data_IF_917305813730
#
_entry.id   IF_917305813730
#
_cell.length_a   1.000
_cell.length_b   1.000
_cell.length_c   1.000
_cell.angle_alpha   90.00
_cell.angle_beta   90.00
_cell.angle_gamma   90.00
#
_symmetry.space_group_name_H-M   'P 1'
#
loop_
_entity.id
_entity.type
_entity.pdbx_description
1 polymer ?
#
# COMPACT_ATOMS: atom_id res chain seq x y z
N UNK A 1 6.20 21.58 25.31
CA UNK A 1 4.25 21.42 24.53
C UNK A 1 3.98 20.26 25.34
N UNK A 2 2.78 20.47 25.64
CA UNK A 2 1.94 19.20 26.33
C UNK A 2 1.49 18.08 25.07
N UNK A 3 1.57 16.92 25.13
CA UNK A 3 1.04 16.06 24.66
C UNK A 3 -0.32 16.07 24.06
N UNK A 4 -1.15 16.35 25.21
CA UNK A 4 -2.50 16.76 25.19
C UNK A 4 -3.02 18.07 24.37
N UNK A 5 -1.61 19.04 23.69
CA UNK A 5 -2.03 19.83 22.50
C UNK A 5 -1.85 19.31 21.16
N UNK A 6 -1.73 17.67 21.00
CA UNK A 6 -2.09 17.00 20.01
C UNK A 6 -3.19 16.51 19.89
N UNK A 7 -4.05 16.63 18.74
CA UNK A 7 -5.29 15.76 18.28
C UNK A 7 -5.53 15.87 16.59
N UNK A 8 -6.23 14.67 16.20
CA UNK A 8 -6.48 14.04 15.28
C UNK A 8 -5.50 13.09 14.22
N UNK A 9 -6.47 12.63 13.17
CA UNK A 9 -5.35 11.75 12.55
C UNK A 9 -5.46 12.66 11.11
N UNK A 10 -3.81 12.42 10.98
CA UNK A 10 -3.43 12.94 9.65
C UNK A 10 -3.09 11.64 8.74
N UNK A 11 -3.23 11.72 7.40
CA UNK A 11 -2.45 11.26 6.00
C UNK A 11 -1.95 11.74 5.20
N UNK A 12 -1.08 11.26 4.99
CA UNK A 12 -0.30 11.86 3.92
C UNK A 12 -1.07 11.39 2.43
N UNK A 13 -1.35 12.63 2.10
CA UNK A 13 -2.09 11.87 0.70
C UNK A 13 -0.99 12.13 -0.65
N UNK A 14 -0.28 10.84 -0.85
CA UNK A 14 0.45 10.26 -1.61
C UNK A 14 -0.31 10.71 -3.11
N UNK A 15 0.27 11.37 -3.97
CA UNK A 15 -0.14 11.60 -5.51
C UNK A 15 1.14 11.12 -6.31
N UNK A 16 1.12 11.02 -7.76
CA UNK A 16 2.00 11.41 -8.57
C UNK A 16 1.38 11.46 -9.85
N UNK A 17 1.97 12.15 -10.55
CA UNK A 17 1.12 13.00 -11.77
C UNK A 17 -0.09 13.54 -11.95
N UNK A 18 -0.24 13.91 -10.98
CA UNK A 18 -1.94 14.40 -10.39
C UNK A 18 -2.94 13.16 -10.19
N UNK A 19 -2.39 12.25 -10.05
CA UNK A 19 -3.32 11.11 -9.27
C UNK A 19 -3.12 10.51 -8.34
N UNK A 20 -4.08 10.64 -7.46
CA UNK A 20 -4.23 10.14 -6.25
C UNK A 20 -3.68 8.53 -6.08
N UNK A 21 -2.71 7.92 -5.46
CA UNK A 21 -2.27 6.69 -5.10
C UNK A 21 -3.10 5.66 -4.59
N UNK A 22 -3.56 4.48 -4.54
CA UNK A 22 -4.13 3.81 -3.85
C UNK A 22 -4.05 3.60 -2.52
N UNK A 23 -2.73 3.74 -1.97
CA UNK A 23 -2.25 3.29 -0.98
C UNK A 23 -2.92 4.69 -0.02
N UNK A 24 -3.34 5.67 -0.41
CA UNK A 24 -3.89 7.10 0.33
C UNK A 24 -5.28 6.81 0.46
N UNK A 25 -5.95 6.20 0.19
CA UNK A 25 -7.45 5.89 0.31
C UNK A 25 -7.47 5.00 1.41
N UNK A 26 -6.43 3.80 1.35
CA UNK A 26 -6.53 2.92 2.37
C UNK A 26 -5.68 3.78 3.56
N UNK A 27 -5.28 4.28 4.02
CA UNK A 27 -4.67 5.49 4.98
C UNK A 27 -6.16 6.18 5.42
N UNK A 28 -6.80 7.08 4.58
CA UNK A 28 -7.90 7.55 5.10
C UNK A 28 -8.88 6.75 5.91
N UNK A 29 -9.13 5.42 5.20
CA UNK A 29 -9.87 4.16 5.70
C UNK A 29 -9.45 3.50 7.22
N UNK A 30 -8.81 3.29 7.07
CA UNK A 30 -7.61 3.08 8.89
C UNK A 30 -7.77 4.67 9.48
N UNK A 31 -7.16 5.59 9.01
CA UNK A 31 -7.36 6.96 9.84
C UNK A 31 -8.66 6.81 10.60
N UNK A 32 -10.08 6.70 9.91
CA UNK A 32 -11.42 7.05 10.06
C UNK A 32 -11.81 6.00 10.79
N UNK A 33 -10.87 4.93 11.28
CA UNK A 33 -10.90 3.25 12.39
C UNK A 33 -10.42 4.05 13.49
N UNK A 34 -9.09 4.63 13.48
CA UNK A 34 -8.64 5.06 14.26
C UNK A 34 -9.57 6.14 15.28
N UNK A 35 -8.98 7.28 14.23
CA UNK A 35 -10.35 8.67 14.40
C UNK A 35 -11.48 8.12 15.48
N UNK A 36 -12.49 7.19 15.34
CA UNK A 36 -13.28 6.61 15.59
C UNK A 36 -13.27 6.30 17.51
N UNK A 37 -11.84 5.61 17.26
CA UNK A 37 -11.66 5.05 18.61
C UNK A 37 -11.18 6.16 19.53
N UNK A 38 -10.50 7.39 19.33
CA UNK A 38 -10.08 8.76 20.30
C UNK A 38 -10.68 9.89 19.57
N UNK A 39 -12.03 9.76 19.10
CA UNK A 39 -13.40 10.81 19.40
C UNK A 39 -12.39 12.29 18.41
N UNK A 40 -11.93 11.74 17.22
CA UNK A 40 -11.21 12.94 16.32
C UNK A 40 -12.06 12.63 15.18
N UNK A 41 -11.16 13.67 13.99
CA UNK A 41 -11.25 13.78 12.96
C UNK A 41 -10.21 12.93 11.89
N UNK A 42 -10.34 12.97 10.73
CA UNK A 42 -9.55 12.33 9.77
C UNK A 42 -9.15 13.84 8.61
N UNK A 43 -7.78 13.99 8.63
CA UNK A 43 -7.05 14.81 8.22
C UNK A 43 -6.52 14.78 6.73
N UNK A 44 -6.63 14.60 5.52
CA UNK A 44 -5.62 14.21 4.60
C UNK A 44 -4.63 15.14 4.20
N UNK A 45 -3.49 15.11 4.11
CA UNK A 45 -2.63 16.42 3.85
C UNK A 45 -2.11 16.09 2.51
N UNK A 46 -2.46 16.89 1.22
CA UNK A 46 -2.35 16.97 -0.18
C UNK A 46 -1.19 17.69 -0.47
N UNK A 47 0.50 17.30 -0.59
CA UNK A 47 1.08 18.65 -1.60
C UNK A 47 1.24 18.40 -3.02
N UNK A 48 1.58 19.40 -4.02
CA UNK A 48 2.08 19.08 -5.39
C UNK A 48 1.41 20.63 -6.11
N UNK A 49 1.40 20.38 -7.15
CA UNK A 49 1.10 21.95 -8.16
C UNK A 49 -0.03 21.41 -8.93
N UNK A 50 -1.03 21.92 -9.11
CA UNK A 50 -2.12 21.68 -9.71
C UNK A 50 -3.13 20.69 -9.10
N UNK A 51 -2.95 21.08 -7.80
CA UNK A 51 -3.90 19.65 -7.04
C UNK A 51 -5.02 19.52 -6.36
N UNK A 52 -5.79 20.80 -6.64
CA UNK A 52 -6.83 21.71 -5.73
C UNK A 52 -8.34 20.78 -6.23
N UNK A 53 -8.03 19.82 -7.00
CA UNK A 53 -9.29 19.28 -7.89
C UNK A 53 -9.20 17.62 -7.09
N UNK A 54 -8.24 17.57 -6.46
CA UNK A 54 -8.10 16.23 -6.05
C UNK A 54 -8.69 16.10 -4.66
N UNK A 55 -9.15 17.40 -4.10
CA UNK A 55 -9.57 17.04 -2.63
C UNK A 55 -10.58 16.47 -2.36
N UNK A 56 -11.53 16.80 -3.71
CA UNK A 56 -13.01 15.93 -3.78
C UNK A 56 -12.57 14.20 -3.74
N UNK A 57 -11.60 13.93 -4.38
CA UNK A 57 -11.76 12.24 -4.23
C UNK A 57 -11.57 11.90 -3.12
N UNK A 58 -10.15 12.64 -2.08
CA UNK A 58 -9.81 11.78 -1.12
C UNK A 58 -10.65 12.04 -0.40
N UNK A 59 -11.93 13.21 -0.14
CA UNK A 59 -13.04 13.55 0.26
C UNK A 59 -14.04 11.91 0.03
N UNK A 60 -14.28 12.19 -1.20
CA UNK A 60 -15.20 10.64 -0.94
C UNK A 60 -14.65 9.36 -0.77
N UNK A 61 -13.80 9.39 -0.57
CA UNK A 61 -13.22 8.19 0.44
C UNK A 61 -13.44 8.09 2.07
N UNK A 62 -13.65 9.43 2.74
CA UNK A 62 -13.66 9.71 3.89
C UNK A 62 -12.99 10.23 4.63
N UNK A 63 -12.12 11.75 4.03
CA UNK A 63 -11.55 12.18 4.54
C UNK A 63 -12.41 13.23 5.27
N UNK A 64 -12.53 14.05 6.32
CA UNK A 64 -13.24 15.14 7.03
C UNK A 64 -12.81 16.30 6.92
N UNK A 65 -10.92 16.52 6.68
CA UNK A 65 -10.67 17.70 5.88
C UNK A 65 -9.75 17.65 5.07
N UNK A 66 -9.39 18.24 3.94
CA UNK A 66 -8.19 18.25 3.21
C UNK A 66 -7.38 19.66 3.32
N UNK A 67 -5.83 19.05 3.93
CA UNK A 67 -5.11 20.07 3.76
C UNK A 67 -4.21 20.43 2.78
N UNK A 68 -4.77 21.44 1.61
CA UNK A 68 -3.91 21.49 0.46
C UNK A 68 -2.82 22.61 0.29
N UNK A 69 -1.62 21.61 0.21
CA UNK A 69 -0.15 22.89 -0.51
C UNK A 69 -0.04 23.06 -1.90
N UNK A 70 -0.32 23.75 -2.73
CA UNK A 70 -0.64 23.41 -3.97
C UNK A 70 0.67 24.78 -4.34
N UNK A 71 1.65 24.31 -5.33
CA UNK A 71 3.02 25.09 -5.12
C UNK A 71 3.81 25.07 -5.94
N UNK A 72 4.43 25.37 -7.07
CA UNK A 72 5.34 25.29 -7.97
C UNK A 72 6.70 24.27 -7.85
N UNK A 73 7.26 24.38 -6.57
CA UNK A 73 8.12 23.31 -5.96
C UNK A 73 8.08 22.01 -5.04
N UNK A 74 6.41 21.93 -5.24
CA UNK A 74 5.79 20.45 -5.14
C UNK A 74 5.12 19.45 -6.57
N UNK A 75 5.95 20.10 -7.83
CA UNK A 75 5.02 19.69 -8.96
C UNK A 75 5.83 18.11 -9.24
N UNK A 76 7.20 17.83 -8.87
CA UNK A 76 7.52 16.65 -8.93
C UNK A 76 8.08 15.94 -7.56
N UNK A 77 8.09 14.93 -6.88
CA UNK A 77 8.42 15.11 -5.85
C UNK A 77 10.05 15.11 -5.82
N UNK A 78 10.18 16.15 -4.67
CA UNK A 78 11.67 16.45 -4.37
C UNK A 78 11.60 15.79 -2.50
N UNK A 79 12.63 15.75 -1.67
CA UNK A 79 12.26 15.16 -0.53
C UNK A 79 12.75 16.38 0.38
N UNK A 80 13.18 17.09 0.20
CA UNK A 80 13.31 18.58 0.99
C UNK A 80 12.14 19.46 0.88
N UNK A 81 12.26 20.07 -0.38
CA UNK A 81 10.27 20.75 -0.39
C UNK A 81 9.16 20.41 0.06
N UNK A 82 9.03 18.69 0.11
CA UNK A 82 7.87 18.11 0.45
C UNK A 82 7.94 17.99 1.91
N UNK A 83 9.41 17.38 2.53
CA UNK A 83 9.12 17.44 4.13
C UNK A 83 9.28 18.58 4.50
N UNK A 84 9.79 19.85 3.98
CA UNK A 84 9.41 21.24 4.80
C UNK A 84 8.26 21.63 5.14
N UNK A 85 7.11 21.28 4.04
CA UNK A 85 5.97 21.92 3.86
C UNK A 85 5.46 21.07 5.00
N UNK A 86 5.04 19.89 5.03
CA UNK A 86 4.50 18.36 5.78
C UNK A 86 5.20 18.45 7.27
N UNK A 87 6.24 19.16 7.72
CA UNK A 87 6.20 19.62 8.91
C UNK A 87 6.30 20.78 9.85
N UNK A 88 5.80 21.45 8.46
CA UNK A 88 5.27 23.36 8.52
C UNK A 88 3.72 22.65 9.19
N UNK A 89 2.94 21.85 8.27
CA UNK A 89 1.83 21.25 9.07
C UNK A 89 1.53 21.01 9.89
N UNK A 90 2.45 19.78 10.40
CA UNK A 90 2.16 19.13 11.70
C UNK A 90 2.71 20.28 12.41
N UNK A 91 3.90 20.87 12.67
CA UNK A 91 3.85 22.36 13.42
C UNK A 91 2.51 23.43 14.27
N UNK A 92 1.82 23.52 12.93
CA UNK A 92 0.64 24.58 13.19
C UNK A 92 -0.63 23.48 13.64
N UNK A 93 -0.62 22.75 13.39
CA UNK A 93 -1.96 21.53 13.56
C UNK A 93 -1.85 20.59 14.90
N UNK A 94 -0.95 20.31 14.75
CA UNK A 94 -0.42 19.21 16.11
C UNK A 94 -0.88 17.91 16.32
N UNK A 95 -1.18 17.01 15.04
CA UNK A 95 -1.93 15.79 15.00
C UNK A 95 -1.36 15.30 15.95
N UNK A 96 -2.03 14.32 16.42
CA UNK A 96 -2.03 13.13 17.16
C UNK A 96 -1.26 11.92 16.82
N UNK A 97 -1.64 11.84 15.62
CA UNK A 97 -1.11 10.82 14.74
C UNK A 97 -0.88 10.92 12.79
N UNK A 98 0.31 10.62 12.72
CA UNK A 98 0.80 11.16 11.51
C UNK A 98 1.13 9.42 10.45
N UNK A 99 -0.22 9.26 9.53
CA UNK A 99 0.43 7.67 8.83
C UNK A 99 0.71 8.34 6.87
N UNK A 100 1.51 7.12 6.97
CA UNK A 100 2.13 7.12 5.84
C UNK A 100 2.18 6.56 4.82
N UNK A 101 2.15 6.49 3.57
CA UNK A 101 2.55 4.75 3.03
C UNK A 101 3.66 4.57 2.91
N UNK A 102 4.30 2.95 3.11
CA UNK A 102 5.23 2.35 2.99
C UNK A 102 5.88 2.68 1.40
N UNK A 103 5.60 3.38 0.57
CA UNK A 103 5.83 3.72 -0.99
C UNK A 103 7.11 4.02 -1.00
N UNK A 104 7.89 3.66 -2.14
CA UNK A 104 9.20 4.99 -2.19
C UNK A 104 9.50 6.28 -1.51
N UNK A 105 7.95 6.84 -2.03
CA UNK A 105 7.89 8.26 -1.31
C UNK A 105 7.99 8.44 -0.08
N UNK A 106 6.88 7.62 0.94
CA UNK A 106 7.14 7.70 1.81
C UNK A 106 8.15 7.27 2.67
N UNK A 107 8.99 6.16 2.49
CA UNK A 107 9.72 5.50 2.51
C UNK A 107 10.72 6.59 2.92
N UNK A 108 10.89 7.66 2.20
CA UNK A 108 12.07 8.80 2.21
C UNK A 108 11.65 10.13 2.95
N UNK A 109 9.94 9.81 2.58
CA UNK A 109 10.03 11.23 3.54
C UNK A 109 9.51 11.31 5.03
N UNK A 110 9.21 10.07 5.26
CA UNK A 110 8.44 9.95 6.81
C UNK A 110 9.58 10.23 7.55
N UNK A 111 10.65 9.24 7.28
CA UNK A 111 11.82 9.44 8.61
C UNK A 111 12.26 10.93 8.62
N UNK A 112 12.38 11.68 7.41
CA UNK A 112 12.82 12.49 7.66
C UNK A 112 11.99 13.45 8.44
N UNK A 113 10.96 13.53 7.96
CA UNK A 113 9.99 14.30 8.72
C UNK A 113 9.71 13.67 10.42
N UNK A 114 9.63 12.99 10.85
CA UNK A 114 9.86 12.06 12.30
C UNK A 114 11.21 12.60 13.21
N UNK A 115 12.26 13.02 12.36
CA UNK A 115 13.66 12.96 13.04
C UNK A 115 13.37 14.97 12.97
N UNK A 116 12.49 15.66 12.17
CA UNK A 116 12.10 17.05 12.30
C UNK A 116 11.72 17.36 13.25
N UNK A 117 10.37 16.72 13.39
CA UNK A 117 9.71 16.90 14.42
C UNK A 117 9.80 16.20 15.83
N UNK A 118 11.09 15.43 16.15
CA UNK A 118 11.51 14.82 17.35
C UNK A 118 10.91 13.81 17.80
N UNK A 119 10.05 13.00 16.83
CA UNK A 119 9.16 11.64 17.03
C UNK A 119 10.00 10.43 16.51
N UNK A 120 9.21 9.27 17.09
CA UNK A 120 9.78 8.24 16.54
C UNK A 120 9.01 7.75 15.41
N UNK A 121 9.27 6.91 14.38
CA UNK A 121 8.58 6.39 13.41
C UNK A 121 8.22 4.69 13.03
N UNK A 122 7.24 3.90 12.96
CA UNK A 122 7.61 2.86 12.66
C UNK A 122 7.20 2.39 11.51
N UNK A 123 8.55 1.88 10.96
CA UNK A 123 7.98 1.56 9.72
C UNK A 123 7.91 0.12 8.94
N UNK A 124 6.87 0.21 8.13
CA UNK A 124 6.39 -1.43 7.10
C UNK A 124 4.82 -1.49 8.28
N UNK A 125 4.31 -0.66 8.34
CA UNK A 125 3.04 -1.24 9.65
C UNK A 125 2.48 -2.47 8.55
N UNK A 126 1.77 -3.24 9.04
CA UNK A 126 0.65 -4.46 8.81
C UNK A 126 -0.33 -4.08 9.40
N UNK A 127 -0.63 -3.76 10.88
CA UNK A 127 -1.59 -3.79 11.42
C UNK A 127 -1.34 -2.25 12.69
N UNK A 128 -2.51 -1.60 12.55
CA UNK A 128 -2.59 -0.41 13.60
C UNK A 128 -4.25 -0.18 14.46
N UNK A 129 -4.18 -0.07 15.81
CA UNK A 129 -5.00 -0.68 16.50
C UNK A 129 -4.39 1.07 17.60
N UNK A 130 -5.66 1.26 18.37
CA UNK A 130 -5.56 2.25 19.51
C UNK A 130 -5.58 1.02 20.83
N UNK A 131 -4.11 1.15 21.76
CA UNK A 131 -4.98 0.79 22.88
C UNK A 131 -5.66 1.34 23.71
N UNK A 132 -6.58 0.77 24.28
CA UNK A 132 -7.83 0.79 24.87
C UNK A 132 -7.31 1.73 26.22
N UNK A 133 -6.61 1.30 27.02
CA UNK A 133 -6.22 1.75 28.52
C UNK A 133 -5.68 3.18 28.33
N UNK A 134 -4.49 3.49 27.66
CA UNK A 134 -4.16 4.60 27.23
C UNK A 134 -4.51 5.58 26.25
N UNK A 135 -4.93 4.98 25.03
CA UNK A 135 -5.21 5.15 23.38
C UNK A 135 -4.42 5.94 22.88
N UNK A 136 -3.08 5.37 22.75
CA UNK A 136 -1.63 4.96 22.04
C UNK A 136 -2.16 4.87 20.97
N UNK A 137 -1.56 4.89 19.84
CA UNK A 137 -1.04 4.20 18.81
C UNK A 137 -0.54 2.48 19.04
N UNK A 138 -1.28 1.91 18.92
CA UNK A 138 0.03 0.11 18.18
C UNK A 138 0.23 0.31 16.94
N UNK A 139 1.40 0.04 16.69
CA UNK A 139 1.90 -0.15 15.56
C UNK A 139 2.61 -1.23 15.29
N UNK A 140 2.17 -2.64 14.79
CA UNK A 140 2.72 -3.68 14.42
C UNK A 140 2.92 -3.82 13.17
N UNK A 141 4.27 -3.87 13.17
CA UNK A 141 5.07 -4.90 11.81
C UNK A 141 5.69 -6.16 12.20
N UNK A 142 6.03 -6.68 10.72
CA UNK A 142 6.39 -8.28 10.83
C UNK A 142 8.66 -7.27 11.24
N UNK A 143 9.07 -8.54 12.01
CA UNK A 143 10.64 -8.60 11.86
C UNK A 143 10.78 -9.80 11.75
N UNK A 144 12.19 -9.89 11.71
CA UNK A 144 12.88 -10.80 11.49
C UNK A 144 12.64 -12.08 10.41
N UNK A 145 12.01 -11.13 8.95
CA UNK A 145 11.79 -11.83 8.02
C UNK A 145 10.20 -12.16 8.15
N UNK A 146 9.28 -12.12 8.84
CA UNK A 146 7.98 -11.84 9.19
C UNK A 146 7.33 -12.89 9.99
N UNK A 147 8.43 -13.43 10.85
CA UNK A 147 8.70 -14.63 11.70
C UNK A 147 7.82 -14.21 12.91
N UNK A 148 8.60 -12.90 13.39
CA UNK A 148 7.88 -12.25 14.55
C UNK A 148 6.86 -10.87 14.31
N UNK A 149 6.08 -10.60 15.05
CA UNK A 149 5.46 -9.71 14.59
C UNK A 149 5.52 -8.83 16.30
N UNK A 150 6.05 -7.67 15.79
CA UNK A 150 6.52 -6.62 16.78
C UNK A 150 5.52 -5.24 16.78
N UNK A 151 5.09 -5.33 17.96
CA UNK A 151 3.76 -4.45 18.24
C UNK A 151 4.72 -2.80 19.20
N UNK A 152 4.74 -1.59 18.49
CA UNK A 152 5.44 -0.89 18.57
C UNK A 152 5.05 0.65 19.31
N UNK A 153 4.85 1.07 20.59
CA UNK A 153 4.36 2.08 21.24
C UNK A 153 4.90 3.43 21.04
N UNK A 154 4.74 4.70 20.87
CA UNK A 154 4.83 6.04 20.76
C UNK A 154 5.02 6.99 22.15
N UNK A 155 4.90 6.36 23.76
CA UNK A 155 4.16 7.09 24.79
C UNK A 155 4.75 8.84 24.93
N UNK A 156 5.56 9.00 24.30
CA UNK A 156 6.57 10.13 24.93
C UNK A 156 6.50 11.61 24.10
N UNK A 157 6.31 10.79 22.82
CA UNK A 157 6.45 11.66 21.80
C UNK A 157 5.09 12.14 20.83
N UNK A 158 5.12 12.93 19.85
CA UNK A 158 3.88 13.34 19.07
C UNK A 158 4.54 14.41 17.94
N UNK A 159 3.75 14.07 16.70
CA UNK A 159 2.52 12.79 16.09
C UNK A 159 3.37 11.28 16.52
N UNK A 160 2.25 10.23 16.70
CA UNK A 160 2.64 9.04 16.55
C UNK A 160 2.61 8.86 15.26
N UNK A 161 3.84 7.99 14.75
CA UNK A 161 3.83 8.24 13.01
C UNK A 161 4.34 6.77 12.91
N UNK A 162 3.87 6.50 11.63
CA UNK A 162 3.74 5.18 11.23
C UNK A 162 3.87 5.24 9.56
N UNK A 163 4.88 4.20 8.73
CA UNK A 163 4.60 3.77 7.61
C UNK A 163 3.68 2.90 7.12
N UNK A 164 2.88 2.55 6.45
CA UNK A 164 1.70 1.42 6.03
C UNK A 164 1.98 0.59 4.78
N UNK A 165 2.33 -0.41 5.17
CA UNK A 165 2.50 -1.41 3.88
C UNK A 165 1.11 -0.92 2.67
N UNK A 166 1.64 -0.89 1.56
CA UNK A 166 0.31 -0.57 0.64
C UNK A 166 -0.38 -1.98 0.55
N UNK A 167 -2.02 -2.08 0.22
CA UNK A 167 -2.64 -2.78 0.26
C UNK A 167 -2.68 -4.17 1.68
N UNK A 168 -2.52 -3.35 2.69
CA UNK A 168 -2.58 -3.78 4.07
C UNK A 168 -3.96 -3.43 4.86
N UNK A 169 -4.54 -2.11 4.77
CA UNK A 169 -5.26 -1.66 4.75
C UNK A 169 -6.60 -1.85 3.78
N UNK A 170 -7.98 -1.65 4.30
CA UNK A 170 -9.12 -1.74 3.42
C UNK A 170 -9.30 0.02 3.43
N UNK A 171 -9.02 0.72 1.96
CA UNK A 171 -10.10 1.72 1.46
C UNK A 171 -11.46 1.67 1.89
N UNK A 172 -12.31 2.70 2.20
CA UNK A 172 -13.55 3.01 1.89
C UNK A 172 -14.20 2.77 0.83
N UNK A 173 -15.85 2.01 1.17
CA UNK A 173 -16.63 2.31 -0.75
C UNK A 173 -16.22 4.06 -0.79
N UNK A 174 -16.45 4.09 -2.10
CA UNK A 174 -16.36 5.61 -2.38
C UNK A 174 -17.89 6.30 -2.18
N UNK A 175 -17.85 7.41 -1.59
CA UNK A 175 -19.12 8.41 -1.39
C UNK A 175 -18.85 9.69 -2.01
N UNK A 176 -19.65 10.01 -2.84
CA UNK A 176 -19.41 11.29 -3.58
C UNK A 176 -20.27 12.15 -3.40
N UNK A 177 -21.08 11.43 -1.85
CA UNK A 177 -22.15 12.66 -1.36
C UNK A 177 -21.23 13.09 0.06
N UNK A 178 -20.15 12.68 0.50
CA UNK A 178 -19.25 12.90 1.20
C UNK A 178 -18.32 14.62 0.87
N UNK A 179 -18.66 14.90 1.76
CA UNK A 179 -18.11 16.30 1.85
C UNK A 179 -16.93 16.45 2.60
N UNK A 180 -15.75 17.16 2.17
CA UNK A 180 -14.94 17.24 3.21
C UNK A 180 -14.41 19.04 3.71
N UNK A 181 -14.22 19.38 4.79
CA UNK A 181 -13.63 20.60 4.86
C UNK A 181 -12.38 20.95 3.71
N UNK A 182 -12.50 21.97 3.12
CA UNK A 182 -10.85 21.87 2.52
C UNK A 182 -10.09 23.20 2.91
N UNK A 183 -9.00 22.96 2.95
CA UNK A 183 -8.28 24.31 3.58
C UNK A 183 -7.14 24.87 3.00
N UNK A 184 -7.41 25.25 2.20
CA UNK A 184 -6.04 25.57 1.01
C UNK A 184 -4.51 26.19 2.05
N UNK A 185 -3.82 26.01 2.18
CA UNK A 185 -2.70 25.95 3.10
C UNK A 185 -1.10 26.71 2.28
N UNK A 186 -0.59 28.03 2.56
CA UNK A 186 0.54 28.69 1.84
C UNK A 186 1.75 28.18 3.18
N UNK A 187 2.86 27.43 2.66
CA UNK A 187 3.94 27.36 3.13
C UNK A 187 5.02 28.11 2.65
N UNK A 188 6.13 28.98 3.74
CA UNK A 188 6.74 30.15 3.25
C UNK A 188 7.99 29.35 3.35
N UNK A 189 9.22 29.42 2.49
CA UNK A 189 10.21 29.07 2.07
C UNK A 189 10.44 27.59 1.17
N UNK A 190 9.19 27.11 0.59
CA UNK A 190 9.28 26.30 0.43
C UNK A 190 10.91 26.75 -0.85
N UNK A 191 11.06 27.63 -2.00
CA UNK A 191 12.00 27.78 -3.04
C UNK A 191 13.43 27.70 -2.26
N UNK A 192 13.72 27.60 -1.23
CA UNK A 192 14.88 28.05 -0.37
C UNK A 192 15.17 26.21 0.05
N UNK A 193 14.13 25.04 -0.17
CA UNK A 193 14.42 24.08 0.19
C UNK A 193 14.92 22.93 -1.43
N UNK A 194 14.55 23.90 -1.97
CA UNK A 194 14.60 22.95 -3.58
C UNK A 194 16.16 23.32 -3.87
N UNK A 195 17.06 22.06 -3.77
CA UNK A 195 18.46 21.74 -3.58
C UNK A 195 18.84 20.74 -5.02
N UNK A 196 17.42 20.27 -5.40
CA UNK A 196 18.14 19.76 -6.83
C UNK A 196 17.35 19.83 -7.37
N UNK A 197 17.41 19.67 -9.21
CA UNK A 197 16.92 19.94 -10.66
C UNK A 197 16.59 18.93 -10.72
N UNK A 198 15.35 18.33 -11.36
CA UNK A 198 14.15 17.40 -11.76
C UNK A 198 14.41 18.11 -12.93
N UNK A 199 15.94 17.45 -13.86
CA UNK A 199 16.23 17.27 -15.68
C UNK A 199 15.18 16.93 -16.54
N UNK A 200 14.89 15.70 -15.69
CA UNK A 200 13.68 14.56 -16.34
C UNK A 200 13.05 13.35 -16.02
N UNK A 201 11.48 13.25 -16.20
CA UNK A 201 11.27 11.98 -15.70
C UNK A 201 10.99 11.27 -16.87
N UNK A 202 12.12 9.87 -16.40
CA UNK A 202 11.47 8.70 -17.05
C UNK A 202 10.33 7.75 -16.69
N UNK A 203 9.15 7.84 -17.66
CA UNK A 203 8.23 6.97 -16.84
C UNK A 203 8.67 5.32 -17.92
N UNK A 204 8.40 4.52 -16.82
CA UNK A 204 8.09 3.35 -17.81
C UNK A 204 6.86 2.77 -17.87
N UNK A 205 6.40 2.70 -19.19
CA UNK A 205 5.17 2.47 -19.74
C UNK A 205 4.72 1.17 -19.40
N UNK A 206 3.58 1.31 -18.91
CA UNK A 206 2.74 0.49 -18.11
C UNK A 206 1.89 -0.54 -19.28
N UNK A 207 2.62 -1.72 -19.86
CA UNK A 207 1.95 -1.97 -20.71
C UNK A 207 0.75 -3.09 -20.38
N UNK A 208 0.50 -3.31 -18.85
CA UNK A 208 -0.23 -4.13 -18.20
C UNK A 208 -0.86 -3.32 -16.78
N UNK A 209 -1.90 -4.14 -16.48
CA UNK A 209 -2.69 -3.89 -15.77
C UNK A 209 -1.32 -3.84 -13.93
N UNK A 210 -1.74 -3.01 -13.50
CA UNK A 210 -0.79 -3.36 -12.01
C UNK A 210 -1.37 -4.64 -10.80
N UNK A 211 -0.33 -4.90 -10.73
CA UNK A 211 -0.87 -6.62 -9.88
C UNK A 211 -1.79 -5.97 -8.71
N UNK A 212 -1.24 -4.68 -7.76
CA UNK A 212 -1.78 -4.28 -6.81
C UNK A 212 -3.37 -3.98 -6.79
N UNK A 213 -3.70 -3.73 -7.78
CA UNK A 213 -5.46 -3.46 -8.62
C UNK A 213 -6.06 -4.66 -9.22
N UNK A 214 -4.90 -5.45 -9.14
CA UNK A 214 -6.19 -7.17 -9.73
C UNK A 214 -7.24 -7.27 -8.73
N UNK A 215 -8.42 -7.47 -9.48
CA UNK A 215 -9.14 -8.60 -8.64
C UNK A 215 -8.97 -9.84 -8.71
N UNK A 216 -8.32 -10.41 -9.83
CA UNK A 216 -7.93 -11.60 -9.69
C UNK A 216 -6.35 -12.23 -9.97
N UNK A 217 -5.40 -12.65 -9.38
CA UNK A 217 -4.46 -12.81 -9.51
C UNK A 217 -3.72 -14.11 -9.80
N UNK A 218 -3.77 -14.52 -10.88
CA UNK A 218 -2.58 -15.65 -11.61
C UNK A 218 -1.35 -15.92 -11.40
N UNK A 219 -1.10 -16.49 -10.13
CA UNK A 219 0.48 -16.42 -9.68
C UNK A 219 1.40 -17.58 -9.79
N UNK A 220 2.72 -17.88 -10.72
CA UNK A 220 3.33 -18.45 -11.18
C UNK A 220 4.42 -18.53 -10.45
N UNK A 221 5.25 -19.62 -10.01
CA UNK A 221 6.24 -20.14 -9.24
C UNK A 221 7.29 -20.84 -10.04
N UNK A 222 8.25 -21.49 -9.55
CA UNK A 222 9.73 -22.05 -9.98
C UNK A 222 9.12 -23.48 -10.44
N UNK A 223 7.84 -24.00 -9.84
CA UNK A 223 7.14 -25.22 -10.62
C UNK A 223 6.54 -24.90 -11.34
N UNK A 224 6.51 -24.08 -12.32
CA UNK A 224 6.01 -23.29 -14.13
C UNK A 224 6.86 -24.05 -15.07
N UNK A 225 8.10 -24.49 -14.23
CA UNK A 225 9.35 -25.21 -15.05
C UNK A 225 10.47 -24.24 -15.92
N UNK A 226 9.45 -23.26 -16.80
CA UNK A 226 9.66 -22.40 -17.93
C UNK A 226 9.01 -21.42 -17.77
N UNK A 227 9.48 -20.12 -18.98
CA UNK A 227 8.84 -18.65 -18.83
C UNK A 227 7.74 -19.03 -19.58
N UNK A 228 8.11 -20.07 -20.97
CA UNK A 228 6.92 -20.13 -22.01
C UNK A 228 5.23 -21.07 -21.23
N UNK A 229 5.36 -21.42 -20.13
CA UNK A 229 4.72 -21.95 -19.57
C UNK A 229 3.62 -21.09 -18.60
N UNK A 230 4.25 -19.72 -18.89
CA UNK A 230 3.65 -18.19 -18.11
C UNK A 230 2.48 -18.45 -19.17
N UNK A 231 2.59 -18.90 -20.13
CA UNK A 231 1.64 -18.64 -21.32
C UNK A 231 0.12 -18.90 -20.86
N UNK A 232 -0.02 -20.58 -20.55
CA UNK A 232 -1.45 -20.96 -19.75
C UNK A 232 -1.57 -19.99 -18.33
N UNK A 233 -1.11 -19.21 -17.67
CA UNK A 233 -1.13 -18.71 -16.85
C UNK A 233 -2.00 -17.55 -17.16
N UNK A 234 -1.33 -16.60 -18.18
CA UNK A 234 -2.00 -15.51 -18.34
C UNK A 234 -3.22 -15.66 -19.90
N UNK A 235 -3.64 -17.41 -20.21
CA UNK A 235 -4.64 -17.80 -20.53
C UNK A 235 -5.90 -17.56 -19.61
N UNK A 236 -5.79 -18.14 -18.23
CA UNK A 236 -6.21 -18.75 -17.49
C UNK A 236 -6.33 -16.76 -16.76
N UNK A 237 -5.66 -16.10 -16.62
CA UNK A 237 -6.13 -14.82 -16.12
C UNK A 237 -7.12 -14.06 -16.85
N UNK A 238 -6.92 -13.96 -18.44
CA UNK A 238 -7.77 -13.59 -19.65
C UNK A 238 -9.37 -13.83 -19.37
N UNK A 239 -9.06 -14.94 -18.79
CA UNK A 239 -10.50 -15.70 -18.64
C UNK A 239 -11.39 -15.34 -17.56
N UNK A 240 -10.57 -15.09 -16.74
CA UNK A 240 -11.69 -14.73 -15.20
C UNK A 240 -11.28 -13.05 -15.45
N UNK A 241 -11.00 -12.18 -16.24
CA UNK A 241 -10.56 -10.55 -16.43
C UNK A 241 -9.35 -10.27 -15.23
N UNK A 242 -8.64 -11.14 -15.39
CA UNK A 242 -7.51 -10.87 -13.94
C UNK A 242 -6.02 -10.66 -14.82
N UNK A 243 -5.35 -10.54 -14.31
CA UNK A 243 -3.63 -10.73 -14.52
C UNK A 243 -2.79 -11.36 -13.83
N UNK A 244 -1.48 -12.05 -14.83
CA UNK A 244 -0.54 -12.63 -13.70
C UNK A 244 0.73 -12.05 -12.74
N UNK A 245 0.98 -12.61 -12.08
CA UNK A 245 2.05 -12.56 -11.21
C UNK A 245 2.92 -13.52 -11.20
N UNK A 246 4.06 -13.46 -10.33
CA UNK A 246 4.95 -14.53 -10.14
C UNK A 246 5.58 -14.46 -8.41
N UNK A 247 6.47 -15.42 -7.68
CA UNK A 247 7.12 -15.74 -6.79
C UNK A 247 8.48 -15.13 -7.36
N UNK A 248 9.43 -15.11 -6.73
CA UNK A 248 10.68 -14.06 -6.67
C UNK A 248 11.83 -15.05 -7.84
N UNK A 249 11.56 -16.01 -7.64
CA UNK A 249 12.85 -17.18 -7.79
C UNK A 249 12.23 -17.25 -9.76
N UNK A 250 10.83 -16.53 -10.22
CA UNK A 250 10.71 -16.18 -11.63
C UNK A 250 11.45 -15.23 -12.06
N UNK A 251 11.34 -13.93 -10.80
CA UNK A 251 12.34 -12.58 -11.39
C UNK A 251 13.89 -12.84 -11.17
N UNK A 252 14.33 -13.65 -10.53
CA UNK A 252 15.41 -14.13 -10.52
C UNK A 252 16.19 -14.54 -11.24
N UNK A 253 15.36 -15.45 -11.84
CA UNK A 253 15.71 -16.30 -13.62
C UNK A 253 14.99 -15.52 -15.03
N UNK A 254 14.97 -14.35 -14.62
CA UNK A 254 14.30 -13.57 -15.66
C UNK A 254 13.12 -13.70 -16.61
N UNK A 255 12.52 -14.75 -15.56
CA UNK A 255 10.92 -14.73 -16.18
C UNK A 255 10.22 -13.84 -17.01
N UNK A 256 10.21 -13.10 -15.79
CA UNK A 256 9.15 -11.93 -15.49
C UNK A 256 9.65 -11.03 -14.73
N UNK A 257 9.29 -9.83 -15.10
CA UNK A 257 9.69 -8.48 -14.45
C UNK A 257 9.13 -8.35 -13.16
N UNK A 258 10.24 -7.27 -12.56
CA UNK A 258 10.07 -7.44 -10.90
C UNK A 258 8.99 -6.68 -10.49
N UNK A 259 7.84 -5.89 -11.02
CA UNK A 259 6.90 -5.15 -11.03
C UNK A 259 5.48 -6.65 -10.98
N UNK A 260 5.93 -7.34 -11.16
CA UNK A 260 4.91 -8.86 -11.74
C UNK A 260 5.00 -9.58 -10.28
N UNK A 261 6.17 -9.41 -9.76
CA UNK A 261 6.69 -10.19 -7.84
C UNK A 261 5.74 -10.22 -6.70
N UNK A 262 5.40 -10.55 -6.69
CA UNK A 262 4.77 -10.89 -5.08
C UNK A 262 5.82 -11.35 -3.99
N UNK A 263 5.37 -10.76 -2.84
CA UNK A 263 6.15 -10.91 -1.72
C UNK A 263 6.47 -9.95 -1.27
N UNK A 264 7.38 -10.02 0.12
CA UNK A 264 7.98 -9.32 0.99
C UNK A 264 9.01 -7.72 0.16
N UNK A 265 9.71 -8.75 -0.66
CA UNK A 265 10.57 -7.91 -1.40
C UNK A 265 9.62 -7.38 -2.53
N UNK A 266 9.00 -7.70 -3.11
CA UNK A 266 8.11 -7.21 -3.91
C UNK A 266 6.66 -6.89 -3.98
N UNK A 267 5.58 -6.75 -4.35
CA UNK A 267 4.20 -5.83 -4.40
C UNK A 267 3.48 -6.71 -3.24
N UNK A 268 2.72 -6.27 -2.59
CA UNK A 268 1.87 -6.84 -1.71
C UNK A 268 0.54 -6.71 -2.27
N UNK A 269 -0.02 -7.51 -2.71
CA UNK A 269 -1.73 -7.87 -3.06
C UNK A 269 -2.88 -8.44 -2.41
N UNK A 270 -4.11 -8.04 -2.35
CA UNK A 270 -4.93 -8.12 -1.85
C UNK A 270 -6.09 -8.60 -3.01
N UNK A 271 -6.10 -9.68 -3.95
CA UNK A 271 -7.00 -9.76 -5.01
C UNK A 271 -8.36 -10.29 -4.14
N UNK A 272 -9.47 -10.45 -4.75
CA UNK A 272 -11.07 -11.31 -4.49
C UNK A 272 -10.12 -12.78 -4.78
N UNK A 273 -9.24 -13.20 -5.66
CA UNK A 273 -8.95 -14.33 -5.89
C UNK A 273 -7.56 -14.37 -6.21
N UNK A 274 -6.70 -15.56 -5.78
CA UNK A 274 -5.31 -15.42 -5.99
C UNK A 274 -5.00 -17.58 -6.06
N UNK A 275 -4.60 -17.46 -7.37
CA UNK A 275 -4.08 -18.49 -7.75
C UNK A 275 -2.85 -18.59 -7.94
N UNK A 276 -1.89 -19.43 -7.00
CA UNK A 276 -0.70 -19.92 -6.27
C UNK A 276 -0.19 -21.10 -6.96
N UNK A 277 -0.23 -21.36 -8.83
CA UNK A 277 0.52 -22.15 -9.44
C UNK A 277 1.52 -22.58 -9.26
N UNK A 278 2.38 -23.61 -8.99
CA UNK A 278 3.57 -24.10 -8.51
C UNK A 278 4.25 -23.39 -7.61
N UNK A 279 3.63 -22.79 -6.78
CA UNK A 279 4.36 -21.84 -5.24
C UNK A 279 4.58 -23.00 -4.28
N UNK A 280 5.86 -23.07 -3.60
CA UNK A 280 6.14 -23.68 -2.58
C UNK A 280 5.40 -23.03 -1.17
N UNK A 281 4.85 -21.49 -1.26
CA UNK A 281 4.56 -20.66 0.09
C UNK A 281 5.59 -20.58 1.24
N UNK A 282 6.80 -20.00 0.62
CA UNK A 282 7.65 -19.48 1.50
C UNK A 282 7.21 -18.54 2.07
N UNK A 283 7.58 -18.17 3.39
CA UNK A 283 7.08 -16.98 4.35
C UNK A 283 7.25 -15.22 3.68
N UNK A 284 8.04 -15.47 3.20
CA UNK A 284 8.31 -14.13 2.26
C UNK A 284 7.67 -13.55 1.02
N UNK A 285 6.81 -15.01 0.14
CA UNK A 285 5.81 -14.91 -0.42
C UNK A 285 4.81 -14.97 0.27
N UNK A 286 4.22 -15.53 1.45
CA UNK A 286 2.44 -15.63 2.07
C UNK A 286 2.29 -14.08 2.68
N UNK A 287 3.17 -13.58 3.14
CA UNK A 287 3.42 -12.30 3.62
C UNK A 287 3.29 -10.84 2.30
N UNK A 288 2.62 -11.37 0.82
CA UNK A 288 2.74 -10.59 -0.16
C UNK A 288 1.35 -10.84 -0.60
N UNK A 289 0.38 -11.67 0.35
CA UNK A 289 -0.80 -12.59 -0.55
C UNK A 289 -1.80 -13.18 0.44
N UNK A 290 -1.26 -13.78 1.58
CA UNK A 290 -2.20 -14.19 2.59
C UNK A 290 -3.44 -13.17 2.81
N UNK A 291 -3.74 -12.44 2.78
CA UNK A 291 -4.85 -11.26 2.88
C UNK A 291 -5.90 -11.16 1.77
N UNK A 292 -5.72 -12.10 1.24
CA UNK A 292 -6.61 -12.51 -0.31
C UNK A 292 -8.00 -13.24 -0.01
N UNK A 293 -8.70 -12.72 -0.42
CA UNK A 293 -10.52 -13.18 -0.04
C UNK A 293 -10.47 -14.28 -0.08
N UNK A 294 -9.86 -15.40 -1.43
CA UNK A 294 -9.89 -16.27 -1.61
C UNK A 294 -8.51 -16.84 -2.26
N UNK A 295 -7.75 -17.44 -2.07
CA UNK A 295 -6.34 -18.51 -2.33
C UNK A 295 -6.55 -19.88 -2.74
N UNK A 296 -6.11 -20.24 -3.79
CA UNK A 296 -6.49 -21.43 -4.97
C UNK A 296 -4.82 -21.83 -5.17
N UNK A 297 -4.40 -23.08 -4.85
CA UNK A 297 -3.39 -23.51 -4.53
C UNK A 297 -2.73 -24.72 -5.43
N UNK A 298 -2.17 -25.22 -6.49
CA UNK A 298 -2.23 -25.93 -7.45
C UNK A 298 -0.63 -26.24 -7.43
N UNK A 299 -0.18 -27.50 -6.62
CA UNK A 299 1.14 -28.14 -6.60
C UNK A 299 0.98 -29.60 -6.41
N UNK A 300 2.78 -30.08 -6.87
CA UNK A 300 2.58 -31.54 -6.71
C UNK A 300 2.88 -32.27 -5.37
N UNK A 301 3.55 -31.29 -4.90
CA UNK A 301 3.57 -31.61 -3.31
C UNK A 301 2.49 -31.22 -2.66
N UNK A 302 2.00 -32.23 -1.80
CA UNK A 302 1.31 -32.51 -1.16
C UNK A 302 1.63 -31.71 0.35
N UNK A 303 2.63 -31.27 0.54
CA UNK A 303 3.20 -30.73 2.36
C UNK A 303 4.07 -29.18 2.08
N UNK A 304 3.64 -28.63 1.13
CA UNK A 304 4.05 -27.14 0.05
C UNK A 304 3.20 -26.37 1.15
N UNK A 305 3.98 -25.59 1.81
CA UNK A 305 3.26 -24.35 2.91
C UNK A 305 2.19 -23.31 2.13
N UNK A 306 2.12 -23.55 0.34
CA UNK A 306 0.85 -23.06 -0.13
C UNK A 306 -0.21 -23.71 -0.06
N UNK A 307 -0.31 -25.03 0.01
CA UNK A 307 -1.30 -25.86 0.14
C UNK A 307 -1.69 -25.52 1.08
N UNK A 308 -1.27 -25.55 2.72
CA UNK A 308 -1.69 -25.20 4.11
C UNK A 308 -2.65 -24.18 3.77
N UNK A 309 -1.67 -23.29 3.54
CA UNK A 309 -2.24 -21.60 3.23
C UNK A 309 -3.51 -21.53 2.92
N UNK A 310 -3.87 -22.19 2.02
CA UNK A 310 -4.67 -22.07 0.69
C UNK A 310 -6.47 -22.37 1.46
N UNK A 311 -7.23 -22.02 0.76
CA UNK A 311 -8.18 -22.16 0.66
C UNK A 311 -8.79 -22.99 0.16
N UNK A 312 -8.23 -23.30 -1.49
CA UNK A 312 -8.90 -24.87 -1.99
C UNK A 312 -7.34 -25.16 -2.46
N UNK A 313 -6.72 -26.62 -1.85
CA UNK A 313 -5.51 -27.26 -2.02
C UNK A 313 -5.82 -27.98 -3.32
N UNK A 314 -5.35 -28.07 -4.39
CA UNK A 314 -4.83 -28.92 -5.34
C UNK A 314 -3.72 -29.41 -5.48
N UNK A 315 -3.64 -30.88 -5.12
CA UNK A 315 -2.29 -31.83 -5.07
C UNK A 315 -2.07 -32.11 -7.12
N UNK A 316 -1.20 -32.07 -7.35
CA UNK A 316 -1.18 -32.11 -8.50
C UNK A 316 -0.04 -31.48 -9.35
N UNK A 317 -0.13 -31.80 -10.86
CA UNK A 317 0.80 -31.13 -11.90
C UNK A 317 -0.34 -29.82 -12.45
N UNK A 318 0.19 -28.76 -11.82
CA UNK A 318 -0.25 -27.43 -12.89
C UNK A 318 0.04 -27.34 -14.28
N UNK A 319 0.92 -27.67 -15.15
CA UNK A 319 0.91 -27.54 -16.19
C UNK A 319 -0.42 -28.38 -16.91
N UNK A 320 -1.13 -30.13 -16.21
CA UNK A 320 -1.92 -30.30 -16.66
C UNK A 320 -3.39 -30.04 -16.04
N UNK A 321 -3.31 -29.44 -14.87
CA UNK A 321 -4.48 -28.81 -14.20
C UNK A 321 -5.13 -27.47 -14.68
N UNK A 322 -4.01 -26.75 -15.09
CA UNK A 322 -3.87 -25.33 -15.16
C UNK A 322 -5.17 -24.84 -16.84
N UNK A 323 -4.82 -25.66 -17.69
CA UNK A 323 -5.32 -25.78 -19.45
C UNK A 323 -6.61 -26.09 -19.02
N UNK A 324 -7.12 -27.51 -18.26
CA UNK A 324 -8.05 -27.97 -17.60
C UNK A 324 -9.25 -27.09 -16.94
N UNK A 325 -8.71 -26.48 -15.94
CA UNK A 325 -8.95 -25.28 -15.05
C UNK A 325 -9.88 -24.26 -16.13
N UNK A 326 -9.08 -23.61 -17.12
CA UNK A 326 -8.95 -22.67 -18.24
C UNK A 326 -10.62 -23.28 -19.15
N UNK A 327 -10.32 -24.25 -19.40
CA UNK A 327 -11.95 -24.65 -20.25
C UNK A 327 -12.85 -25.06 -19.36
N UNK A 328 -13.18 -25.41 -18.52
CA UNK A 328 -14.11 -25.91 -17.77
C UNK A 328 -14.62 -23.90 -17.19
N UNK A 329 -13.92 -23.27 -16.82
CA UNK A 329 -14.46 -22.07 -16.89
C UNK A 329 -14.76 -21.10 -18.12
N UNK A 330 -14.39 -21.15 -19.35
CA UNK A 330 -14.67 -20.75 -20.21
C UNK A 330 -15.76 -21.52 -20.80
N UNK A 331 -16.64 -22.67 -20.00
CA UNK A 331 -17.74 -22.89 -20.44
C UNK A 331 -18.78 -22.48 -19.91
N UNK A 332 -18.18 -22.26 -18.38
CA UNK A 332 -19.21 -21.67 -17.09
C UNK A 332 -19.30 -20.41 -17.47
N UNK A 333 -18.66 -19.36 -17.95
CA UNK A 333 -18.61 -18.24 -17.72
C UNK A 333 -19.39 -17.50 -19.11
N UNK A 334 -19.36 -18.49 -20.27
CA UNK A 334 -20.08 -18.07 -21.52
C UNK A 334 -21.83 -18.25 -21.51
#
# INVERSE_FOLDING_TARGET
MSIQDYKGVFTFAQQVDNEITPVSFELIGKGKELAADIGCDVTAVLLGHGVADLADELAAYGADRVIVVDAPELEVYTTEPYVHAFVDIINKYKPEICLFGATAIGRDMAPRVSARVHTGLTADCTKLEINPDDKGLMMTRPAFGGNIMATILCSEHRPQMSTVRPGVMQKLPRDDSHKAEVINETVDGLADHVNVEVLEVVKAVAEKMNIQDAKVLVSGGRGMGSPENFKMLEDLADVLGGTIACSRPCVDNGWLPKDRQVGQTGQTVRPNVYFACGISGAIQHLAGMEESDIIIAINKDESAPMIAAADYGIVGDALKIVPLLTEALKKELA
#
